data_IF_242094572027
#
_entry.id   IF_242094572027
#
_cell.length_a   1.000
_cell.length_b   1.000
_cell.length_c   1.000
_cell.angle_alpha   90.00
_cell.angle_beta   90.00
_cell.angle_gamma   90.00
#
_symmetry.space_group_name_H-M   'P 1'
#
loop_
_entity.id
_entity.type
_entity.pdbx_description
1 polymer ?
#
# COMPACT_ATOMS: atom_id res chain seq x y z
N UNK A 1 -6.32 -15.32 1.87
CA UNK A 1 -4.60 -15.13 2.28
C UNK A 1 -4.58 -13.94 0.73
N UNK A 2 -4.02 -12.49 0.72
CA UNK A 2 -3.52 -11.64 -0.52
C UNK A 2 -2.19 -12.08 -0.83
N UNK A 3 -2.08 -12.16 -1.79
CA UNK A 3 -0.88 -12.65 -2.29
C UNK A 3 0.26 -11.90 -3.90
N UNK A 4 0.89 -11.56 -3.93
CA UNK A 4 1.65 -11.18 -5.09
C UNK A 4 2.58 -12.30 -5.48
N UNK A 5 2.58 -12.71 -7.03
CA UNK A 5 3.07 -13.88 -7.99
C UNK A 5 3.55 -13.49 -9.27
N UNK A 6 4.61 -13.94 -9.83
CA UNK A 6 4.44 -13.36 -11.03
C UNK A 6 2.97 -13.90 -12.06
N UNK A 7 3.00 -13.33 -13.36
CA UNK A 7 1.66 -13.29 -14.17
C UNK A 7 1.61 -14.37 -15.19
N UNK A 8 3.08 -14.45 -15.82
CA UNK A 8 3.23 -15.36 -16.98
C UNK A 8 2.93 -13.97 -18.41
N UNK A 9 2.50 -13.04 -17.87
CA UNK A 9 2.09 -12.06 -18.97
C UNK A 9 3.36 -10.98 -19.42
N UNK A 10 4.25 -10.91 -20.53
CA UNK A 10 5.31 -9.99 -20.59
C UNK A 10 5.10 -8.77 -20.49
N UNK A 11 3.53 -8.16 -20.32
CA UNK A 11 3.84 -6.53 -20.38
C UNK A 11 3.38 -6.04 -18.93
N UNK A 12 2.56 -7.05 -18.40
CA UNK A 12 2.18 -7.20 -16.79
C UNK A 12 2.46 -8.17 -15.71
N UNK A 13 3.88 -8.11 -15.43
CA UNK A 13 4.44 -9.32 -15.04
C UNK A 13 3.88 -9.63 -13.86
N UNK A 14 3.27 -8.95 -13.08
CA UNK A 14 2.91 -8.97 -11.68
C UNK A 14 1.81 -9.69 -11.29
N UNK A 15 1.39 -10.28 -10.68
CA UNK A 15 0.02 -10.93 -10.64
C UNK A 15 -0.27 -10.88 -8.76
N UNK A 16 -1.43 -9.97 -8.43
CA UNK A 16 -2.18 -9.92 -6.99
C UNK A 16 -3.48 -11.10 -7.05
N UNK A 17 -3.23 -11.26 -5.90
CA UNK A 17 -4.84 -12.35 -5.62
C UNK A 17 -5.61 -11.83 -4.64
N UNK A 18 -6.20 -11.98 -4.47
CA UNK A 18 -7.04 -11.99 -3.00
C UNK A 18 -8.31 -12.55 -3.04
N UNK A 19 -8.78 -13.22 -1.84
CA UNK A 19 -10.24 -13.85 -1.74
C UNK A 19 -11.28 -13.49 -2.33
N UNK A 20 -11.99 -14.13 -3.35
CA UNK A 20 -13.32 -13.41 -3.78
C UNK A 20 -13.00 -12.22 -4.92
N UNK A 21 -11.44 -11.90 -4.89
CA UNK A 21 -11.43 -11.31 -6.48
C UNK A 21 -11.00 -11.81 -7.86
N UNK A 22 -11.18 -11.31 -8.93
CA UNK A 22 -10.31 -12.01 -10.00
C UNK A 22 -9.01 -10.96 -9.51
N UNK A 23 -7.89 -12.51 -10.14
CA UNK A 23 -6.95 -11.93 -9.95
C UNK A 23 -6.24 -10.71 -10.88
N UNK A 24 -5.35 -9.81 -10.42
CA UNK A 24 -5.03 -8.70 -11.36
C UNK A 24 -3.69 -8.49 -11.66
N UNK A 25 -3.47 -8.71 -12.70
CA UNK A 25 -2.10 -8.85 -13.45
C UNK A 25 -1.36 -7.03 -13.73
N UNK A 26 -0.60 -6.61 -13.11
CA UNK A 26 0.38 -5.03 -13.64
C UNK A 26 1.29 -5.40 -13.92
N UNK A 27 2.04 -4.05 -14.02
CA UNK A 27 3.59 -3.48 -14.31
C UNK A 27 4.08 -3.39 -12.96
N UNK A 28 5.12 -3.62 -12.86
CA UNK A 28 6.23 -2.68 -11.68
C UNK A 28 5.56 -1.06 -11.27
N UNK A 29 5.01 -0.48 -11.94
CA UNK A 29 5.17 0.90 -12.09
C UNK A 29 3.85 1.05 -11.19
N UNK A 30 2.76 0.56 -11.60
CA UNK A 30 1.52 0.26 -10.89
C UNK A 30 1.07 -0.41 -9.71
N UNK A 31 1.81 -1.57 -9.53
CA UNK A 31 2.16 -2.17 -8.19
C UNK A 31 2.80 -0.63 -7.10
N UNK A 32 4.07 -0.15 -7.35
CA UNK A 32 4.35 0.76 -6.70
C UNK A 32 3.54 2.07 -6.24
N UNK A 33 2.49 2.54 -7.19
CA UNK A 33 1.76 3.41 -7.16
C UNK A 33 0.21 2.96 -5.48
N UNK A 34 0.02 1.49 -6.35
CA UNK A 34 -1.26 0.85 -5.34
C UNK A 34 -0.86 0.63 -4.20
N UNK A 35 0.80 0.69 -3.77
CA UNK A 35 1.54 0.56 -2.47
C UNK A 35 1.58 1.76 -1.95
N UNK A 36 1.83 2.88 -2.71
CA UNK A 36 1.79 4.08 -1.88
C UNK A 36 0.34 5.13 -1.97
N UNK A 37 -0.78 5.03 -2.64
CA UNK A 37 -1.60 4.89 -2.18
C UNK A 37 -2.40 4.35 -1.19
N UNK A 38 -2.14 3.23 -0.81
CA UNK A 38 -3.07 2.36 0.07
C UNK A 38 -2.25 2.44 1.36
N UNK A 39 -0.93 3.06 1.69
CA UNK A 39 -0.29 3.59 2.42
C UNK A 39 -0.83 4.97 3.28
N UNK A 40 -1.23 5.78 2.17
CA UNK A 40 -1.76 7.03 2.22
C UNK A 40 -3.23 6.95 2.63
N UNK A 41 -3.95 6.32 1.66
CA UNK A 41 -4.99 6.10 2.58
C UNK A 41 -5.51 5.36 4.28
N UNK A 42 -4.53 4.98 4.38
CA UNK A 42 -4.41 4.20 5.52
C UNK A 42 -3.65 5.10 6.77
N UNK A 43 -2.78 6.12 5.90
CA UNK A 43 -2.86 7.28 7.36
C UNK A 43 -3.62 8.21 7.42
N UNK A 44 -4.38 8.35 6.29
CA UNK A 44 -5.52 9.30 6.54
C UNK A 44 -6.82 8.96 7.44
N UNK A 45 -6.59 7.13 7.29
CA UNK A 45 -8.02 6.83 7.35
C UNK A 45 -7.78 6.77 9.62
N UNK A 46 -6.56 6.23 9.97
CA UNK A 46 -5.88 5.98 11.25
C UNK A 46 -5.75 7.46 11.60
N UNK A 47 -5.77 8.16 12.95
CA UNK A 47 -5.28 9.88 13.52
C UNK A 47 -4.01 9.45 14.03
N UNK A 48 -3.17 9.81 13.19
CA UNK A 48 -1.36 10.12 13.29
C UNK A 48 -1.74 9.85 14.84
N UNK A 49 -0.56 9.17 15.30
CA UNK A 49 0.25 9.30 16.20
C UNK A 49 0.43 10.59 16.59
N UNK A 50 -0.42 11.53 17.90
CA UNK A 50 -0.03 12.70 17.90
C UNK A 50 1.68 12.89 18.70
N UNK A 51 2.29 13.42 17.51
CA UNK A 51 3.96 13.57 17.84
C UNK A 51 3.39 14.84 18.54
N UNK A 52 3.02 15.25 20.28
CA UNK A 52 2.63 16.20 20.62
C UNK A 52 2.79 15.95 22.20
N UNK A 53 3.84 16.14 22.53
CA UNK A 53 4.34 16.31 23.99
C UNK A 53 5.68 16.66 24.36
N UNK A 54 6.54 17.28 23.39
CA UNK A 54 7.65 17.95 24.52
C UNK A 54 7.36 19.49 24.76
N UNK A 55 6.95 19.39 25.50
CA UNK A 55 6.70 20.76 26.21
C UNK A 55 8.06 21.11 26.37
N UNK A 56 8.83 22.44 25.46
CA UNK A 56 9.80 22.91 26.06
C UNK A 56 9.50 24.03 27.07
N UNK A 57 9.31 23.92 28.58
CA UNK A 57 9.50 24.45 29.69
C UNK A 57 10.20 24.99 29.63
N UNK A 58 10.71 26.14 28.80
CA UNK A 58 11.53 26.99 29.35
C UNK A 58 11.26 28.11 30.65
N UNK A 59 11.40 27.82 31.85
CA UNK A 59 11.26 28.77 33.57
C UNK A 59 12.68 28.63 33.83
#
# INVERSE_FOLDING_TARGET
MISVSPSGDEVRPIRITAPGRNPLDVTRAELTALVHESRMYLMRTFPAPSVGSLSDSSG
#
